data_IF_496322117585
#
_entry.id   IF_496322117585
#
_cell.length_a   1.000
_cell.length_b   1.000
_cell.length_c   1.000
_cell.angle_alpha   90.00
_cell.angle_beta   90.00
_cell.angle_gamma   90.00
#
_symmetry.space_group_name_H-M   'P 1'
#
loop_
_entity.id
_entity.type
_entity.pdbx_description
1 polymer ?
#
# COMPACT_ATOMS: atom_id res chain seq x y z
N UNK A 1 -22.71 -4.56 2.17
CA UNK A 1 -21.54 -4.36 1.58
C UNK A 1 -21.19 -3.81 0.73
N UNK A 2 -20.37 -2.33 0.82
CA UNK A 2 -20.05 -1.31 -0.55
C UNK A 2 -18.47 -2.14 -1.10
N UNK A 3 -18.78 -2.72 -2.07
CA UNK A 3 -17.53 -2.87 -2.76
C UNK A 3 -16.79 -2.19 -2.97
N UNK A 4 -15.60 -1.41 -2.45
CA UNK A 4 -14.66 -0.06 -3.24
C UNK A 4 -14.04 -0.64 -3.91
N UNK A 5 -13.94 -0.58 -5.61
CA UNK A 5 -13.53 -0.80 -6.37
C UNK A 5 -11.74 -0.38 -6.17
N UNK A 6 -10.99 -1.25 -6.41
CA UNK A 6 -9.49 -1.14 -6.17
C UNK A 6 -9.01 -0.84 -7.53
N UNK A 7 -7.88 0.56 -7.85
CA UNK A 7 -7.66 0.78 -9.31
C UNK A 7 -6.01 1.01 -8.95
N UNK A 8 -5.66 0.04 -9.87
CA UNK A 8 -4.32 0.68 -10.04
C UNK A 8 -3.49 1.65 -11.00
N UNK A 9 -3.11 2.23 -10.70
CA UNK A 9 -2.27 3.49 -11.32
C UNK A 9 -1.56 2.67 -12.47
N UNK A 10 -0.59 3.37 -14.05
CA UNK A 10 -0.09 2.32 -14.45
C UNK A 10 1.27 2.47 -13.86
N UNK A 11 1.72 3.20 -12.95
CA UNK A 11 3.18 3.07 -12.37
C UNK A 11 3.04 2.18 -11.46
N UNK A 12 1.76 2.21 -10.33
CA UNK A 12 2.04 0.65 -9.27
C UNK A 12 1.57 -0.51 -10.30
N UNK A 13 0.88 -0.28 -11.74
CA UNK A 13 0.57 -2.17 -12.23
C UNK A 13 2.24 -2.15 -12.67
N UNK A 14 3.22 -1.07 -13.64
CA UNK A 14 4.35 -1.42 -13.85
C UNK A 14 5.18 -1.91 -12.92
N UNK A 15 5.20 -1.36 -11.60
CA UNK A 15 6.46 -1.83 -10.59
C UNK A 15 5.35 -3.37 -10.23
N UNK A 16 4.37 -3.40 -10.19
CA UNK A 16 3.49 -4.75 -9.80
C UNK A 16 4.22 -5.82 -10.50
N UNK A 17 3.96 -5.60 -12.12
CA UNK A 17 4.34 -6.99 -12.82
C UNK A 17 5.89 -7.08 -13.01
N UNK A 18 6.86 -6.05 -13.48
CA UNK A 18 7.84 -6.23 -13.63
C UNK A 18 8.82 -6.32 -12.69
N UNK A 19 8.87 -5.51 -11.32
CA UNK A 19 9.24 -6.42 -9.81
C UNK A 19 9.02 -6.75 -9.16
N UNK A 20 7.69 -6.93 -8.55
CA UNK A 20 7.19 -7.38 -7.09
C UNK A 20 6.34 -8.58 -7.60
N UNK A 21 5.95 -8.83 -8.80
CA UNK A 21 5.32 -10.55 -8.98
C UNK A 21 6.56 -11.74 -8.85
N UNK A 22 8.09 -11.11 -8.83
CA UNK A 22 8.52 -11.94 -8.79
C UNK A 22 9.26 -12.16 -7.43
N UNK A 23 8.40 -11.42 -6.68
CA UNK A 23 8.47 -11.81 -5.25
C UNK A 23 7.43 -12.29 -4.35
N UNK A 24 6.75 -13.03 -5.29
CA UNK A 24 5.22 -13.08 -4.83
C UNK A 24 3.80 -12.35 -4.66
N UNK A 25 4.68 -11.19 -4.93
CA UNK A 25 2.98 -9.79 -4.98
C UNK A 25 2.17 -10.05 -5.98
N UNK A 26 1.35 -9.93 -5.73
CA UNK A 26 -0.08 -9.57 -6.73
C UNK A 26 -0.68 -8.91 -6.76
N UNK A 27 -1.56 -8.15 -7.57
CA UNK A 27 -3.10 -7.79 -7.37
C UNK A 27 -3.83 -8.08 -6.27
N UNK A 28 -4.23 -9.67 -5.83
CA UNK A 28 -4.71 -10.49 -4.43
C UNK A 28 -3.72 -9.76 -3.63
N UNK A 29 -2.93 -9.94 -3.75
CA UNK A 29 -1.81 -8.93 -2.17
C UNK A 29 -2.17 -7.75 -1.79
N UNK A 30 -2.07 -7.29 -3.28
CA UNK A 30 -2.69 -5.20 -2.84
C UNK A 30 -3.89 -5.33 -2.11
N UNK A 31 -5.24 -6.13 -3.13
CA UNK A 31 -6.51 -5.92 -2.37
C UNK A 31 -6.32 -6.13 -1.49
N UNK A 32 -5.70 -7.60 -0.71
CA UNK A 32 -5.46 -7.62 0.74
C UNK A 32 -5.53 -6.85 1.63
N UNK A 33 -4.29 -6.32 1.01
CA UNK A 33 -3.74 -5.27 2.20
C UNK A 33 -4.80 -3.75 2.06
N UNK A 34 -5.20 -3.45 0.79
CA UNK A 34 -6.35 -2.79 1.00
C UNK A 34 -7.37 -2.47 1.81
N UNK A 35 -7.80 -3.57 1.75
CA UNK A 35 -9.09 -4.41 2.29
C UNK A 35 -9.02 -4.80 3.53
N UNK A 36 -7.79 -5.73 4.41
CA UNK A 36 -7.75 -5.59 5.91
C UNK A 36 -6.21 -5.39 5.99
N UNK A 37 -6.16 -4.26 6.00
CA UNK A 37 -4.46 -4.29 6.58
C UNK A 37 -4.62 -4.38 8.16
N UNK A 38 -2.84 -4.69 8.23
CA UNK A 38 -2.63 -5.11 9.61
C UNK A 38 -2.73 -3.53 10.55
N UNK A 39 -2.16 -2.58 9.42
CA UNK A 39 -2.46 -1.79 10.61
C UNK A 39 -2.89 -0.11 8.72
N UNK A 40 -3.45 0.76 9.13
CA UNK A 40 -3.49 1.64 8.54
C UNK A 40 -3.12 3.23 8.46
N UNK A 41 -2.45 3.73 7.93
CA UNK A 41 -1.74 4.74 8.17
C UNK A 41 -2.33 6.22 7.40
N UNK A 42 -1.48 7.47 7.85
CA UNK A 42 -1.90 8.71 6.87
C UNK A 42 -0.37 8.90 6.63
N UNK A 43 0.01 9.11 4.99
CA UNK A 43 1.40 10.01 4.84
C UNK A 43 0.99 11.47 4.72
N UNK A 44 1.39 12.03 5.66
CA UNK A 44 0.97 13.90 5.96
C UNK A 44 1.91 14.60 5.03
N UNK A 45 2.80 13.78 4.16
CA UNK A 45 3.51 14.34 3.50
C UNK A 45 2.66 14.52 1.92
N UNK A 46 2.27 13.49 1.28
CA UNK A 46 1.25 13.22 0.30
C UNK A 46 -0.03 13.09 0.04
N UNK A 47 -0.35 13.38 1.82
CA UNK A 47 -1.85 13.67 2.14
C UNK A 47 -2.94 12.12 1.50
N UNK A 48 -1.81 10.82 1.21
CA UNK A 48 -2.59 9.71 1.15
C UNK A 48 -2.83 8.79 2.04
N UNK A 49 -3.68 7.62 2.30
CA UNK A 49 -3.48 6.57 3.16
C UNK A 49 -2.31 5.72 2.76
N UNK A 50 -1.87 4.74 3.54
CA UNK A 50 -1.21 3.90 3.68
C UNK A 50 -1.62 2.75 4.37
N UNK A 51 -1.79 1.47 3.69
CA UNK A 51 -1.95 0.14 4.37
C UNK A 51 -1.34 -0.52 3.89
N UNK A 52 -0.58 -0.66 5.50
CA UNK A 52 0.50 -1.86 5.90
C UNK A 52 -0.03 -3.59 5.94
N UNK A 53 0.56 -4.41 5.55
CA UNK A 53 0.51 -5.63 5.84
C UNK A 53 1.87 -6.39 5.57
N UNK A 54 2.35 -7.04 7.22
CA UNK A 54 3.38 -7.23 8.04
C UNK A 54 4.08 -8.68 7.24
N UNK A 55 2.66 -9.72 7.19
CA UNK A 55 2.75 -11.16 6.85
C UNK A 55 3.31 -11.24 5.05
N UNK A 56 3.15 -10.15 4.41
CA UNK A 56 2.92 -10.05 3.18
C UNK A 56 4.19 -9.00 2.86
N UNK A 57 4.96 -8.40 3.83
CA UNK A 57 6.22 -7.14 3.52
C UNK A 57 5.85 -6.12 2.72
N UNK A 58 4.94 -5.91 2.62
CA UNK A 58 3.98 -4.71 1.98
C UNK A 58 3.74 -3.48 2.55
N UNK A 59 3.56 -2.02 1.60
CA UNK A 59 2.76 -1.39 2.19
C UNK A 59 2.84 -0.49 0.99
N UNK A 60 1.15 -0.24 0.81
CA UNK A 60 0.20 0.01 -0.48
C UNK A 60 -0.27 1.54 0.15
N UNK A 61 0.59 2.43 -0.88
CA UNK A 61 -0.02 4.13 -0.31
C UNK A 61 -1.02 3.84 -1.92
N UNK A 62 -2.57 4.68 -1.09
CA UNK A 62 -3.63 4.78 -2.01
C UNK A 62 -3.82 5.88 -1.71
N UNK A 63 -4.76 6.78 -3.04
CA UNK A 63 -5.90 7.59 -2.47
C UNK A 63 -7.59 6.76 -2.42
N UNK A 64 -8.00 7.58 -1.59
CA UNK A 64 -9.61 7.40 -1.63
C UNK A 64 -10.45 7.93 -2.42
N UNK A 65 -11.23 7.87 -3.01
CA UNK A 65 -12.20 8.26 -4.09
C UNK A 65 -13.66 7.81 -2.83
N UNK A 66 -14.94 8.83 -3.60
CA UNK A 66 -16.22 7.66 -2.79
C UNK A 66 -16.79 6.63 -3.27
N UNK A 67 -15.96 6.53 -4.97
CA UNK A 67 -16.06 5.05 -5.20
C UNK A 67 -15.03 3.66 -5.66
N UNK A 68 -13.73 4.46 -5.32
CA UNK A 68 -12.46 4.17 -5.33
C UNK A 68 -11.47 3.84 -4.73
N UNK A 69 -10.44 3.31 -4.45
CA UNK A 69 -9.36 3.09 -4.22
C UNK A 69 -8.43 2.93 -5.41
N UNK A 70 -7.16 4.51 -5.27
CA UNK A 70 -6.73 4.34 -6.14
C UNK A 70 -5.17 4.14 -5.56
N UNK A 71 -4.53 2.88 -6.03
CA UNK A 71 -3.12 2.32 -5.97
C UNK A 71 -2.33 3.56 -6.34
N UNK A 72 -1.44 4.37 -5.55
CA UNK A 72 -0.30 5.18 -6.38
C UNK A 72 0.87 4.18 -6.28
N UNK A 73 1.34 3.44 -5.49
CA UNK A 73 2.32 2.58 -5.64
C UNK A 73 2.02 1.39 -4.50
N UNK A 74 2.82 0.74 -4.53
CA UNK A 74 3.66 -0.76 -3.62
C UNK A 74 4.96 -0.55 -3.35
N UNK A 75 5.04 -0.68 -1.75
CA UNK A 75 6.39 -0.53 -1.12
C UNK A 75 6.74 -2.12 -0.69
N UNK A 76 7.27 -3.33 -1.03
CA UNK A 76 8.12 -4.06 -0.53
C UNK A 76 9.31 -3.78 0.23
N UNK A 77 9.44 -4.31 1.26
CA UNK A 77 10.86 -4.66 2.28
C UNK A 77 10.17 -5.81 3.29
N UNK A 78 11.84 -6.66 3.20
CA UNK A 78 12.13 -7.41 4.12
C UNK A 78 12.30 -7.07 5.68
N UNK A 79 12.44 -5.61 5.47
CA UNK A 79 12.49 -4.68 7.06
C UNK A 79 11.01 -3.89 7.21
N UNK A 80 10.25 -4.27 6.52
CA UNK A 80 8.99 -3.42 6.60
C UNK A 80 8.23 -2.65 7.74
N UNK A 81 8.57 -3.19 8.89
CA UNK A 81 8.36 -2.26 10.31
C UNK A 81 9.29 -1.80 10.76
N UNK A 82 10.86 -1.83 10.58
CA UNK A 82 11.76 -0.87 10.81
C UNK A 82 11.36 0.50 9.43
N UNK A 83 11.16 0.18 8.54
CA UNK A 83 10.61 1.42 8.02
C UNK A 83 9.72 2.27 8.17
N UNK A 84 8.38 1.00 8.80
CA UNK A 84 6.96 1.82 9.08
C UNK A 84 7.56 2.81 10.62
N UNK A 85 8.55 2.62 11.27
CA UNK A 85 9.09 3.29 12.50
C UNK A 85 9.47 4.33 12.54
N UNK A 86 10.62 4.28 11.32
CA UNK A 86 10.93 5.11 10.69
C UNK A 86 10.48 6.22 10.24
N UNK A 87 9.41 6.52 9.49
CA UNK A 87 8.61 7.45 9.03
C UNK A 87 7.40 7.75 9.71
N UNK A 88 7.18 6.77 10.88
CA UNK A 88 6.61 7.66 11.86
C UNK A 88 7.18 8.43 13.04
N UNK A 89 8.63 8.19 13.07
CA UNK A 89 9.57 8.62 13.95
C UNK A 89 9.57 10.08 13.49
N UNK A 90 9.60 10.19 11.77
CA UNK A 90 10.01 11.62 10.95
C UNK A 90 8.43 12.14 11.29
N UNK A 91 7.32 11.69 11.93
CA UNK A 91 6.35 12.42 11.52
C UNK A 91 5.69 12.30 9.86
N UNK A 92 5.77 11.20 8.93
CA UNK A 92 5.61 11.83 8.31
C UNK A 92 4.35 10.41 8.16
N UNK A 93 4.63 9.02 8.73
CA UNK A 93 3.01 8.08 8.46
C UNK A 93 2.40 8.63 9.68
N UNK A 94 1.54 8.76 9.95
CA UNK A 94 0.70 8.81 11.66
C UNK A 94 -0.53 7.83 11.31
#
# INVERSE_FOLDING_TARGET
MRYTMIVLTGHARDKLLNELFKLGINEDSVSITVNSPDELLYDVATGRFVAVKYDLNIAVIYEKTRDAQLVVTVIYSAHLKELVERRRRAGRWI
#
